data_IF_616044832541
#
_entry.id   IF_616044832541
#
_cell.length_a   1.000
_cell.length_b   1.000
_cell.length_c   1.000
_cell.angle_alpha   90.00
_cell.angle_beta   90.00
_cell.angle_gamma   90.00
#
_symmetry.space_group_name_H-M   'P 1'
#
loop_
_entity.id
_entity.type
_entity.pdbx_description
1 polymer ?
#
# COMPACT_ATOMS: atom_id res chain seq x y z
N UNK A 1 -13.16 2.42 6.65
CA UNK A 1 -12.30 1.68 6.37
C UNK A 1 -10.83 1.69 5.93
N UNK A 2 -9.99 2.15 6.67
CA UNK A 2 -10.06 1.27 8.18
C UNK A 2 -8.79 2.15 9.17
N UNK A 3 -9.76 1.48 10.35
CA UNK A 3 -9.08 2.07 11.21
C UNK A 3 -8.65 0.22 12.33
N UNK A 4 -7.74 -0.45 12.27
CA UNK A 4 -7.93 -1.72 13.18
C UNK A 4 -6.37 -2.16 12.75
N UNK A 5 -5.73 -2.88 13.82
CA UNK A 5 -4.36 -2.63 14.41
C UNK A 5 -2.84 -3.17 13.22
N UNK A 6 -4.00 -4.57 12.89
CA UNK A 6 -2.75 -4.80 11.39
C UNK A 6 -4.05 -5.99 10.73
N UNK A 7 -3.55 -5.16 9.15
CA UNK A 7 -4.17 -6.62 8.31
C UNK A 7 -3.13 -7.03 7.67
N UNK A 8 -2.36 -8.15 7.86
CA UNK A 8 -1.20 -8.34 7.30
C UNK A 8 -1.18 -9.23 6.15
N UNK A 9 -1.92 -8.61 5.55
CA UNK A 9 -2.90 -8.85 3.43
C UNK A 9 -1.58 -7.84 3.31
N UNK A 10 -2.13 -6.18 3.67
CA UNK A 10 -1.55 -4.55 3.08
C UNK A 10 -0.19 -4.80 3.40
N UNK A 11 0.42 -5.75 4.58
CA UNK A 11 1.74 -5.32 4.61
C UNK A 11 2.41 -6.49 3.78
N UNK A 12 2.34 -7.85 3.73
CA UNK A 12 2.16 -8.44 2.67
C UNK A 12 2.85 -8.28 1.39
N UNK A 13 1.54 -7.95 0.93
CA UNK A 13 1.15 -6.41 -0.60
C UNK A 13 2.47 -5.41 -0.80
N UNK A 14 2.85 -4.83 0.68
CA UNK A 14 3.69 -3.65 0.52
C UNK A 14 5.14 -4.26 0.53
N UNK A 15 5.29 -5.33 1.01
CA UNK A 15 7.13 -6.21 1.28
C UNK A 15 6.90 -6.82 -0.29
N UNK A 16 5.71 -6.89 -0.83
CA UNK A 16 6.28 -7.98 -2.59
C UNK A 16 6.52 -6.60 -2.94
N UNK A 17 6.16 -5.55 -2.75
CA UNK A 17 6.27 -4.50 -3.98
C UNK A 17 7.39 -3.56 -3.83
N UNK A 18 8.01 -3.73 -2.06
CA UNK A 18 9.40 -3.28 -1.97
C UNK A 18 10.47 -4.50 -2.27
N UNK A 19 10.24 -5.31 -2.53
CA UNK A 19 11.14 -6.70 -2.75
C UNK A 19 11.45 -6.67 -3.90
N UNK A 20 10.62 -6.00 -4.65
CA UNK A 20 10.62 -6.57 -6.45
C UNK A 20 10.56 -4.65 -7.44
N UNK A 21 10.61 -3.81 -6.28
CA UNK A 21 10.78 -2.61 -7.19
C UNK A 21 9.35 -2.00 -8.13
N UNK A 22 8.66 -2.44 -6.90
CA UNK A 22 6.88 -1.92 -7.75
C UNK A 22 6.63 -0.96 -7.56
N UNK A 23 5.79 -0.29 -7.85
CA UNK A 23 4.56 0.90 -7.47
C UNK A 23 3.17 0.14 -7.33
N UNK A 24 2.66 -0.19 -6.02
CA UNK A 24 1.58 -0.14 -5.37
C UNK A 24 0.31 0.47 -6.08
N UNK A 25 -0.34 0.11 -7.29
CA UNK A 25 -1.36 0.83 -7.58
C UNK A 25 -2.78 0.89 -6.59
N UNK A 26 -3.23 1.68 -6.38
CA UNK A 26 -4.62 1.65 -5.21
C UNK A 26 -4.80 2.59 -4.97
N UNK A 27 -6.51 2.62 -4.46
CA UNK A 27 -7.58 3.40 -3.99
C UNK A 27 -7.20 3.60 -2.55
N UNK A 28 -6.52 2.83 -1.96
CA UNK A 28 -6.32 2.87 0.05
C UNK A 28 -5.15 3.27 0.32
N UNK A 29 -4.41 4.19 -0.43
CA UNK A 29 -3.48 5.04 0.39
C UNK A 29 -2.49 5.23 1.60
N UNK A 30 -4.22 5.57 2.19
CA UNK A 30 -3.39 5.89 3.89
C UNK A 30 -3.26 4.93 4.44
N UNK A 31 -3.66 3.61 3.63
CA UNK A 31 -3.34 2.23 4.79
C UNK A 31 -1.85 1.75 4.63
N UNK A 32 -1.06 2.21 3.35
CA UNK A 32 0.22 2.41 2.69
C UNK A 32 1.52 2.56 3.22
N UNK A 33 0.28 4.31 3.42
CA UNK A 33 1.44 5.85 3.63
C UNK A 33 2.88 5.15 4.65
N UNK A 34 2.49 4.46 5.46
CA UNK A 34 4.31 4.07 6.43
C UNK A 34 4.80 3.44 5.79
N UNK A 35 4.26 2.52 4.75
CA UNK A 35 5.29 1.07 4.50
C UNK A 35 6.50 1.20 3.88
N UNK A 36 6.29 2.82 3.54
CA UNK A 36 7.66 3.52 2.14
C UNK A 36 7.49 2.48 0.77
N UNK A 37 6.62 1.95 0.52
CA UNK A 37 6.43 1.53 -0.98
C UNK A 37 5.57 2.73 -1.56
N UNK A 38 6.32 2.75 -3.51
CA UNK A 38 5.28 3.64 -4.16
C UNK A 38 4.56 3.62 -4.67
N UNK A 39 3.57 4.40 -4.41
CA UNK A 39 2.06 4.35 -3.98
C UNK A 39 1.74 5.44 -5.32
N UNK A 40 0.50 4.45 -6.53
CA UNK A 40 -0.21 5.38 -7.63
C UNK A 40 -1.41 5.15 -6.98
N UNK A 41 -2.54 6.71 -6.92
CA UNK A 41 -4.02 6.07 -6.57
C UNK A 41 -4.29 6.87 -8.39
N UNK A 42 -5.15 5.47 -8.94
CA UNK A 42 -5.54 5.39 -10.05
C UNK A 42 -6.79 6.67 -10.27
N UNK A 43 -7.31 7.03 -9.43
CA UNK A 43 -8.66 7.81 -8.92
C UNK A 43 -8.16 9.35 -8.33
N UNK A 44 -7.35 9.54 -8.34
CA UNK A 44 -6.44 11.21 -8.36
C UNK A 44 -6.07 11.68 -9.48
N UNK A 45 -6.90 12.99 -10.26
CA UNK A 45 -6.58 13.48 -11.51
C UNK A 45 -5.67 14.21 -11.11
#
# INVERSE_FOLDING_TARGET
>A
MSRSPQHPEDKQIAAIALIHDLTLVTRNTADFASTGVRLLNPFVG
#
